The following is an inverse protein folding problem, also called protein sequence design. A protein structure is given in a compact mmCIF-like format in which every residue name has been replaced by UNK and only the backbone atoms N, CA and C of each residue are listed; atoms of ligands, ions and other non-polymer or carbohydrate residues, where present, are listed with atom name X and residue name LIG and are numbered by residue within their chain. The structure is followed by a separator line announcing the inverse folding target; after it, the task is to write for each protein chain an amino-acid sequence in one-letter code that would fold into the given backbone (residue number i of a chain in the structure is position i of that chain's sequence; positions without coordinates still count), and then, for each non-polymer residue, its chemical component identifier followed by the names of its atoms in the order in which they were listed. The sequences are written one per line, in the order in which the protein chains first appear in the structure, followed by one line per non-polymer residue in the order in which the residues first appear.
data_IF_078717930115
#
_entry.id   IF_078717930115
#
_cell.length_a   1.000
_cell.length_b   1.000
_cell.length_c   1.000
_cell.angle_alpha   90.00
_cell.angle_beta   90.00
_cell.angle_gamma   90.00
#
_symmetry.space_group_name_H-M   'P 1'
#
loop_
_entity.id
_entity.type
_entity.pdbx_description
1 polymer ?
#
# COMPACT_ATOMS: atom_id res chain seq x y z
N UNK A 1 -2.67 13.29 -2.70
CA UNK A 1 -2.26 13.13 -1.11
C UNK A 1 -3.48 13.68 0.10
N UNK A 2 -4.22 14.83 -0.62
CA UNK A 2 -5.38 15.56 0.46
C UNK A 2 -5.94 14.57 0.88
N UNK A 3 -6.88 12.78 -0.10
CA UNK A 3 -7.52 12.41 1.25
C UNK A 3 -6.80 11.35 2.43
N UNK A 4 -5.59 11.36 2.11
CA UNK A 4 -4.69 11.44 2.75
C UNK A 4 -4.08 11.76 4.54
N UNK A 5 -4.14 12.83 4.22
CA UNK A 5 -4.06 14.03 4.94
C UNK A 5 -5.63 14.36 5.75
N UNK A 6 -6.65 13.81 5.53
CA UNK A 6 -7.92 13.73 5.92
C UNK A 6 -7.81 12.72 6.71
N UNK A 7 -7.41 11.18 6.12
CA UNK A 7 -7.42 10.31 7.02
C UNK A 7 -6.40 9.80 7.72
N UNK A 8 -5.16 10.75 7.75
CA UNK A 8 -4.12 10.79 9.35
C UNK A 8 -5.08 11.99 10.31
N UNK A 9 -6.04 12.69 9.87
CA UNK A 9 -6.79 13.83 10.64
C UNK A 9 -7.77 12.81 11.17
N UNK A 10 -8.33 12.12 10.81
CA UNK A 10 -9.58 10.95 11.47
C UNK A 10 -9.61 9.65 12.18
N UNK A 11 -7.75 9.06 11.63
CA UNK A 11 -7.56 8.02 12.20
C UNK A 11 -7.87 7.03 12.17
N UNK A 12 -9.45 7.15 11.14
CA UNK A 12 -10.21 5.47 10.80
C UNK A 12 -9.58 5.17 9.56
N UNK A 13 -8.81 5.42 8.90
CA UNK A 13 -8.67 4.80 7.22
C UNK A 13 -7.26 4.74 7.19
N UNK A 14 -7.21 3.69 6.36
CA UNK A 14 -5.69 3.55 5.82
C UNK A 14 -5.75 3.05 4.32
N UNK A 15 -5.05 3.90 3.35
CA UNK A 15 -4.99 3.60 1.92
C UNK A 15 -4.18 2.61 1.49
N UNK A 16 -4.69 1.96 0.91
CA UNK A 16 -3.60 0.94 -0.01
C UNK A 16 -3.87 1.39 -1.55
N UNK A 17 -2.66 2.12 -2.13
CA UNK A 17 -2.83 2.48 -3.67
C UNK A 17 -2.18 1.70 -4.12
N UNK A 18 -2.85 0.71 -5.15
CA UNK A 18 -1.85 -0.37 -6.28
C UNK A 18 -1.94 0.62 -7.61
N UNK A 19 -0.56 -0.01 -8.03
CA UNK A 19 0.00 0.40 -9.05
C UNK A 19 0.04 -0.55 -9.71
N UNK A 20 -0.42 -0.62 -11.69
CA UNK A 20 0.02 -1.31 -12.81
C UNK A 20 0.70 -0.99 -13.54
N UNK A 21 1.91 -1.30 -14.00
CA UNK A 21 2.61 -0.33 -15.27
C UNK A 21 3.34 -2.04 -15.81
N UNK A 22 3.54 -1.66 -17.29
CA UNK A 22 4.33 -2.25 -18.05
C UNK A 22 5.69 -1.38 -18.31
N UNK A 23 5.81 -0.34 -17.57
CA UNK A 23 7.37 0.27 -17.98
C UNK A 23 7.69 0.92 -16.77
N UNK A 24 9.05 1.83 -16.90
CA UNK A 24 9.73 2.26 -15.99
C UNK A 24 9.41 3.81 -15.51
N UNK A 25 9.88 3.75 -14.74
CA UNK A 25 10.03 5.48 -14.12
C UNK A 25 10.84 6.38 -14.84
N UNK A 26 10.64 7.20 -15.29
CA UNK A 26 11.80 7.89 -15.54
C UNK A 26 12.00 9.38 -14.81
N UNK A 27 11.23 9.85 -14.07
CA UNK A 27 10.91 10.75 -12.98
C UNK A 27 12.07 10.15 -11.42
N UNK A 28 12.88 9.43 -11.62
CA UNK A 28 13.03 8.95 -10.59
C UNK A 28 13.14 9.99 -8.59
N UNK A 29 13.86 11.04 -9.18
CA UNK A 29 13.71 12.14 -7.96
C UNK A 29 12.67 12.48 -7.56
N UNK A 30 11.71 12.76 -8.38
CA UNK A 30 10.27 13.26 -7.80
C UNK A 30 9.50 12.28 -7.30
N UNK A 31 9.85 11.46 -7.43
CA UNK A 31 9.13 9.86 -7.05
C UNK A 31 9.78 9.43 -6.01
N UNK A 32 10.83 9.68 -5.44
CA UNK A 32 12.06 9.51 -4.25
C UNK A 32 10.90 10.87 -2.83
N UNK A 33 10.78 12.38 -3.48
CA UNK A 33 10.49 13.36 -3.29
C UNK A 33 8.95 13.25 -3.00
N UNK A 34 8.08 12.85 -3.60
CA UNK A 34 6.64 12.36 -2.85
C UNK A 34 6.60 11.09 -2.26
N UNK A 35 7.49 10.07 -2.56
CA UNK A 35 7.49 8.99 -1.41
C UNK A 35 7.86 9.01 0.41
N UNK A 36 9.06 10.42 0.48
CA UNK A 36 9.40 10.58 1.45
C UNK A 36 8.23 11.32 1.90
N UNK A 37 7.25 12.14 1.21
CA UNK A 37 6.83 13.45 2.06
C UNK A 37 5.18 11.87 2.65
N UNK A 38 5.10 10.97 1.50
CA UNK A 38 4.01 10.29 2.26
C UNK A 38 4.02 9.20 3.05
N UNK A 39 5.21 9.29 3.79
CA UNK A 39 6.08 8.47 4.63
C UNK A 39 4.99 9.10 6.09
N UNK A 40 4.90 10.09 6.04
CA UNK A 40 3.92 10.30 7.54
C UNK A 40 2.44 9.72 7.66
N UNK A 41 1.95 9.76 6.16
CA UNK A 41 1.14 9.21 5.82
C UNK A 41 0.20 8.08 5.80
N UNK A 42 -1.39 7.55 6.28
CA UNK A 42 -1.71 6.47 6.22
C UNK A 42 -2.44 5.79 4.77
N UNK A 43 -1.16 5.60 4.56
CA UNK A 43 -1.17 5.04 3.38
C UNK A 43 0.20 3.88 2.72
N UNK A 44 0.10 2.72 2.25
CA UNK A 44 0.93 1.99 1.37
C UNK A 44 0.70 1.62 -0.17
N UNK A 45 1.91 1.92 -0.55
CA UNK A 45 1.58 1.69 -2.24
C UNK A 45 2.16 0.28 -2.74
N UNK A 46 1.40 -0.57 -3.47
CA UNK A 46 2.07 -1.74 -4.24
C UNK A 46 2.29 -1.45 -5.98
N UNK A 47 3.15 -1.40 -6.11
CA UNK A 47 3.54 -1.67 -7.46
C UNK A 47 3.68 -2.92 -8.09
N UNK A 48 2.94 -3.10 -9.02
CA UNK A 48 3.37 -4.36 -10.06
C UNK A 48 3.52 -4.14 -11.29
N UNK A 49 4.37 -4.44 -11.65
CA UNK A 49 4.74 -4.56 -13.68
C UNK A 49 5.08 -5.68 -14.18
N UNK A 50 4.02 -5.62 -15.20
CA UNK A 50 3.47 -6.55 -15.59
C UNK A 50 4.23 -6.38 -17.72
N UNK A 51 4.29 -7.55 -17.96
CA UNK A 51 5.30 -7.86 -19.21
C UNK A 51 6.62 -7.77 -18.81
N UNK A 52 7.89 -7.28 -19.55
CA UNK A 52 8.97 -7.60 -19.94
C UNK A 52 9.98 -6.15 -20.00
N UNK A 53 9.42 -4.90 -18.96
CA UNK A 53 9.47 -3.89 -19.24
C UNK A 53 11.57 -3.97 -18.34
N UNK A 54 12.08 -2.97 -18.06
CA UNK A 54 12.97 -2.99 -16.96
C UNK A 54 12.66 -2.73 -16.23
N UNK A 55 12.77 -3.00 -14.87
CA UNK A 55 12.44 -2.90 -13.34
C UNK A 55 12.92 -2.44 -12.49
N UNK A 56 14.22 -1.96 -12.85
CA UNK A 56 15.67 -1.66 -11.72
C UNK A 56 15.14 -0.68 -10.82
N UNK A 57 14.41 0.40 -11.16
CA UNK A 57 14.07 1.64 -10.90
C UNK A 57 13.16 1.15 -9.67
N UNK A 58 12.78 0.63 -9.83
CA UNK A 58 11.00 -0.14 -9.02
C UNK A 58 11.54 -1.15 -8.15
N UNK A 59 12.70 -1.82 -7.97
CA UNK A 59 13.31 -2.46 -7.02
C UNK A 59 14.02 -1.74 -6.02
N UNK A 60 14.39 -0.23 -6.67
CA UNK A 60 15.12 0.59 -5.86
C UNK A 60 14.04 1.17 -4.92
N UNK A 61 12.83 1.49 -5.41
CA UNK A 61 11.33 2.31 -4.66
C UNK A 61 11.22 1.11 -3.55
N UNK A 62 11.63 -0.07 -3.57
CA UNK A 62 10.99 -1.35 -2.77
C UNK A 62 11.87 -1.62 -1.81
N UNK A 63 11.86 -0.35 -0.82
CA UNK A 63 13.11 0.66 0.01
C UNK A 63 12.85 -0.14 1.60
N UNK A 64 12.94 -1.03 1.63
CA UNK A 64 13.16 -2.21 3.38
C UNK A 64 13.90 -1.77 4.12
N UNK A 65 15.19 -1.35 3.55
CA UNK A 65 16.17 -0.42 4.60
C UNK A 65 15.91 1.15 5.12
N UNK A 66 14.88 1.66 4.24
CA UNK A 66 14.22 3.05 4.73
C UNK A 66 15.34 3.89 4.77
N UNK A 67 16.57 3.57 3.47
CA UNK A 67 17.32 4.72 3.06
C UNK A 67 17.21 5.88 1.83
N UNK A 68 16.06 6.00 1.92
CA UNK A 68 15.81 6.86 0.37
C UNK A 68 15.31 8.18 1.14
N UNK A 69 16.06 8.81 0.18
CA UNK A 69 16.90 10.60 1.09
C UNK A 69 15.82 11.75 -0.13
N UNK A 70 15.12 12.33 0.58
CA UNK A 70 14.74 13.38 -0.55
C UNK A 70 15.90 14.58 -0.87
N UNK A 71 15.15 15.31 -1.98
CA UNK A 71 16.23 16.58 -1.87
C UNK A 71 16.07 17.10 -0.96
N UNK A 72 16.03 17.51 0.05
CA UNK A 72 16.09 18.17 1.64
C UNK A 72 16.58 17.32 2.42
N UNK A 73 17.31 15.97 2.20
CA UNK A 73 17.91 15.22 3.05
C UNK A 73 17.02 14.88 4.23
N UNK A 74 15.89 14.86 3.90
CA UNK A 74 15.16 14.03 4.50
C UNK A 74 14.78 12.88 4.00
N UNK A 75 14.53 11.56 5.80
CA UNK A 75 14.82 9.60 5.08
C UNK A 75 13.29 9.52 5.22
N UNK A 76 12.97 8.25 4.90
CA UNK A 76 11.73 7.12 5.24
C UNK A 76 12.13 6.93 6.32
N UNK A 77 10.82 6.76 7.27
CA UNK A 77 10.64 6.92 8.62
C UNK A 77 10.42 4.56 8.68
N UNK A 78 10.15 4.59 7.65
CA UNK A 78 8.83 3.30 7.81
C UNK A 78 9.24 3.11 6.29
N UNK A 79 9.07 1.80 6.11
CA UNK A 79 8.86 1.28 4.65
C UNK A 79 7.05 1.43 3.86
N UNK A 80 6.82 1.61 2.48
CA UNK A 80 6.03 2.41 1.63
C UNK A 80 5.54 1.41 0.59
N UNK A 81 6.15 0.96 0.07
CA UNK A 81 6.72 0.73 -0.95
C UNK A 81 6.83 -0.95 -1.58
N UNK A 82 6.19 -2.04 -2.05
CA UNK A 82 5.87 -3.02 -2.62
C UNK A 82 5.91 -2.84 -3.45
N UNK A 83 6.98 -3.92 -4.42
CA UNK A 83 7.34 -3.90 -5.99
C UNK A 83 7.34 -5.24 -6.23
N UNK A 84 6.64 -5.79 -7.00
CA UNK A 84 6.29 -7.38 -7.51
C UNK A 84 6.31 -7.25 -8.87
N UNK A 85 7.17 -8.22 -9.56
CA UNK A 85 7.36 -8.73 -11.37
C UNK A 85 5.84 -9.25 -11.38
N UNK A 86 4.78 -9.57 -12.10
CA UNK A 86 4.23 -10.18 -12.47
C UNK A 86 4.55 -11.31 -13.78
N UNK A 87 4.76 -11.27 -13.76
CA UNK A 87 6.07 -12.57 -14.80
C UNK A 87 6.33 -13.27 -14.35
N UNK A 88 6.86 -13.28 -12.66
CA UNK A 88 7.72 -14.47 -12.68
C UNK A 88 6.98 -15.14 -11.78
N UNK A 89 5.44 -15.27 -11.73
CA UNK A 89 4.36 -15.52 -10.90
C UNK A 89 3.73 -16.98 -11.93
N UNK A 90 3.87 -17.02 -12.94
CA UNK A 90 3.35 -17.94 -13.92
C UNK A 90 1.81 -18.24 -14.23
N UNK A 91 1.09 -17.27 -13.77
CA UNK A 91 -0.01 -17.04 -13.40
C UNK A 91 -0.77 -18.32 -12.20
N UNK A 92 0.41 -18.28 -11.16
CA UNK A 92 0.11 -18.98 -10.16
C UNK A 92 -0.32 -17.67 -9.36
N UNK A 93 -2.04 -17.68 -8.80
CA UNK A 93 -2.64 -16.37 -8.07
C UNK A 93 -2.18 -16.60 -6.93
N UNK A 94 -2.04 -17.73 -6.27
CA UNK A 94 -1.52 -17.45 -4.64
C UNK A 94 -0.18 -17.26 -4.67
N UNK A 95 0.59 -17.85 -5.58
CA UNK A 95 2.10 -17.08 -4.62
C UNK A 95 2.02 -15.54 -5.04
N UNK A 96 1.54 -15.15 -6.61
CA UNK A 96 1.46 -13.41 -6.46
C UNK A 96 0.65 -12.88 -5.44
N UNK A 97 -0.50 -13.81 -4.67
CA UNK A 97 -0.97 -12.68 -3.38
C UNK A 97 -0.56 -12.58 -2.79
N UNK A 98 0.92 -13.94 -2.08
CA UNK A 98 1.35 -13.84 -1.04
C UNK A 98 1.98 -12.62 -1.34
N UNK A 99 3.17 -12.63 -2.27
CA UNK A 99 3.92 -11.50 -2.31
C UNK A 99 3.73 -10.38 -2.68
N UNK A 100 2.88 -9.82 -3.30
CA UNK A 100 2.04 -8.48 -3.11
C UNK A 100 1.23 -8.10 -1.90
N UNK A 101 1.03 -9.13 -0.75
CA UNK A 101 0.30 -8.46 0.07
C UNK A 101 1.67 -9.09 1.66
N UNK A 102 2.52 -9.49 0.89
CA UNK A 102 3.80 -9.75 2.32
C UNK A 102 3.91 -9.10 3.33
N UNK A 103 4.24 -7.34 2.88
CA UNK A 103 4.38 -6.63 3.55
C UNK A 103 3.60 -5.14 4.21
N UNK A 104 2.30 -5.98 4.04
CA UNK A 104 1.14 -4.50 3.81
C UNK A 104 1.10 -4.89 5.69
N UNK A 105 0.94 -6.28 6.30
CA UNK A 105 0.65 -6.21 7.58
C UNK A 105 1.68 -5.15 7.98
N UNK A 106 2.98 -5.21 8.09
CA UNK A 106 3.94 -4.79 8.21
C UNK A 106 4.20 -2.84 8.55
N UNK A 107 3.79 -2.65 7.14
CA UNK A 107 4.08 -1.27 6.96
C UNK A 107 2.59 -0.57 7.40
N UNK A 108 1.70 -1.25 7.74
CA UNK A 108 0.15 -0.43 8.67
C UNK A 108 0.60 -0.40 10.26
N UNK A 109 1.51 -1.67 10.65
CA UNK A 109 1.75 -1.92 11.67
C UNK A 109 2.58 -0.33 12.32
N UNK A 110 3.81 -0.45 11.50
CA UNK A 110 4.58 0.66 11.56
C UNK A 110 4.34 2.30 11.31
N UNK A 111 3.37 2.32 10.67
CA UNK A 111 2.71 3.77 10.16
C UNK A 111 1.64 3.93 11.94
N UNK A 112 0.85 2.70 12.51
CA UNK A 112 0.12 3.15 13.71
C UNK A 112 1.25 3.23 14.75
N UNK A 113 2.16 2.51 14.86
CA UNK A 113 3.37 2.84 15.68
C UNK A 113 3.68 4.29 15.78
N UNK A 114 4.45 5.13 14.11
CA UNK A 114 4.88 6.28 14.25
C UNK A 114 3.78 7.13 14.72
N UNK A 115 2.51 7.45 14.77
CA UNK A 115 1.60 8.45 15.24
C UNK A 115 1.23 8.09 16.57
N UNK A 116 1.77 7.02 17.39
CA UNK A 116 1.52 6.88 18.87
C UNK A 116 0.04 6.12 19.14
N UNK A 117 -0.40 5.40 17.87
CA UNK A 117 -2.26 4.92 17.69
C UNK A 117 -1.71 3.15 18.47
N UNK A 118 -2.22 2.97 19.64
CA UNK A 118 -2.68 0.88 19.79
C UNK A 118 -3.75 1.01 19.17
N UNK A 119 -3.49 -0.56 19.15
CA UNK A 119 -4.73 -1.28 18.54
C UNK A 119 -6.01 -0.87 19.45
N UNK A 120 -5.88 -0.89 20.26
CA UNK A 120 -6.77 -0.33 21.15
C UNK A 120 -7.42 0.94 20.95
N UNK A 121 -6.69 1.86 20.80
CA UNK A 121 -7.13 3.41 20.43
C UNK A 121 -7.71 3.43 19.18
N UNK A 122 -7.43 2.83 18.29
CA UNK A 122 -7.68 2.37 16.64
C UNK A 122 -9.06 1.68 16.96
N UNK A 123 -9.29 0.97 17.76
CA UNK A 123 -10.68 0.09 17.62
C UNK A 123 -11.57 1.09 18.76
N UNK A 124 -11.45 2.12 18.99
CA UNK A 124 -12.35 3.23 19.80
C UNK A 124 -12.96 3.98 18.55
N UNK A 125 -12.18 4.08 17.65
CA UNK A 125 -12.24 4.84 16.36
C UNK A 125 -13.51 4.77 15.70
N UNK A 126 -14.12 2.96 15.48
CA UNK A 126 -14.96 2.23 15.17
C UNK A 126 -16.14 2.51 15.66
N UNK A 127 -17.24 2.61 15.74
CA UNK A 127 -18.40 2.27 16.26
C UNK A 127 -19.05 0.80 15.58
N UNK A 128 -19.90 0.29 16.63
CA UNK A 128 -20.60 -0.73 15.98
C UNK A 128 -21.09 -0.63 14.61
N UNK A 129 -21.73 0.68 14.38
CA UNK A 129 -22.78 0.73 12.99
C UNK A 129 -21.34 0.71 11.78
N UNK A 130 -20.67 1.22 12.10
CA UNK A 130 -19.16 0.85 10.79
C UNK A 130 -18.60 -0.71 11.02
N UNK A 131 -18.89 -1.51 12.05
CA UNK A 131 -18.29 -2.68 11.82
C UNK A 131 -19.40 -3.37 11.09
N UNK A 132 -20.79 -3.12 11.58
CA UNK A 132 -22.24 -3.52 10.81
C UNK A 132 -21.64 -3.12 9.23
N UNK A 133 -21.79 -1.97 9.06
CA UNK A 133 -21.76 -1.36 7.77
C UNK A 133 -20.82 -2.31 6.71
N UNK A 134 -19.43 -2.74 6.66
CA UNK A 134 -18.50 -3.51 6.23
C UNK A 134 -19.14 -4.99 6.43
N UNK A 135 -19.21 -5.28 6.87
CA UNK A 135 -20.18 -6.94 7.01
C UNK A 135 -21.24 -6.40 6.30
N UNK A 136 -22.17 -5.69 6.27
CA UNK A 136 -23.04 -5.68 5.18
C UNK A 136 -22.63 -5.69 3.51
N UNK A 137 -22.17 -4.60 3.44
CA UNK A 137 -21.24 -4.62 2.17
C UNK A 137 -20.67 -5.87 2.05
N UNK A 138 -19.71 -6.61 2.79
CA UNK A 138 -19.11 -7.94 2.23
C UNK A 138 -20.05 -9.12 2.21
N UNK A 139 -21.28 -8.63 2.45
CA UNK A 139 -22.16 -10.15 2.47
C UNK A 139 -22.89 -10.17 1.48
N UNK A 140 -23.11 -8.49 0.73
CA UNK A 140 -23.63 -8.89 -0.87
C UNK A 140 -22.45 -8.93 -2.02
N UNK A 141 -22.32 -10.33 -2.12
CA UNK A 141 -21.92 -10.93 -3.39
C UNK A 141 -22.50 -10.99 -4.40
N UNK A 142 -22.56 -9.93 -5.57
CA UNK A 142 -23.03 -10.46 -6.75
C UNK A 142 -22.70 -12.07 -7.21
N UNK A 143 -23.69 -12.49 -7.76
CA UNK A 143 -23.61 -13.95 -8.39
C UNK A 143 -22.64 -13.72 -9.16
N UNK A 144 -21.56 -14.58 -8.83
CA UNK A 144 -20.84 -15.52 -9.68
C UNK A 144 -21.07 -15.67 -10.99
N UNK A 145 -20.66 -14.54 -11.92
CA UNK A 145 -20.94 -14.61 -13.18
C UNK A 145 -21.03 -15.95 -14.57
N UNK A 146 -20.20 -17.09 -13.65
CA UNK A 146 -19.93 -17.89 -14.38
C UNK A 146 -20.73 -18.87 -12.85
N UNK A 147 -21.57 -19.00 -12.78
CA UNK A 147 -22.71 -19.78 -11.77
C UNK A 147 -23.53 -20.28 -12.29
N UNK A 148 -23.66 -19.87 -13.86
CA UNK A 148 -25.05 -20.03 -14.67
C UNK A 148 -24.80 -19.85 -15.80
N UNK A 149 -23.70 -21.17 -16.30
CA UNK A 149 -23.37 -22.28 -17.33
C UNK A 149 -23.41 -23.75 -16.75
#
# INVERSE_FOLDING_TARGET
MEQCEEFKRSGTHYMILFILTDGEIHDRAEVIDLLVQCNTLPISIIIVGIGEGDFAIMHELDDDNCQMTDSRGNRTQRDLVQFVEFAKFSNNGIALAKEVLEELPRQVAEYYQLVNMSPEDVAKLFKEDDIKRVKMEMEEEEPNPYDRI
#
